data_IF_156145277985
#
_entry.id   IF_156145277985
#
_cell.length_a   1.000
_cell.length_b   1.000
_cell.length_c   1.000
_cell.angle_alpha   90.00
_cell.angle_beta   90.00
_cell.angle_gamma   90.00
#
_symmetry.space_group_name_H-M   'P 1'
#
loop_
_entity.id
_entity.type
_entity.pdbx_description
1 polymer ?
#
# COMPACT_ATOMS: atom_id res chain seq x y z
N UNK A 1 40.12 -17.75 -2.10
CA UNK A 1 39.05 -16.98 -2.10
C UNK A 1 38.48 -18.02 -3.33
N UNK A 2 37.53 -18.40 -3.14
CA UNK A 2 36.55 -19.64 -4.88
C UNK A 2 36.99 -18.77 -5.78
N UNK A 3 37.35 -19.47 -6.63
CA UNK A 3 37.38 -19.49 -8.21
C UNK A 3 36.17 -19.42 -8.82
N UNK A 4 36.23 -18.34 -9.77
CA UNK A 4 35.47 -17.94 -10.65
C UNK A 4 34.29 -19.09 -11.08
N UNK A 5 34.86 -20.54 -11.49
CA UNK A 5 33.92 -21.56 -11.36
C UNK A 5 32.98 -22.22 -10.50
N UNK A 6 33.64 -21.64 -8.90
CA UNK A 6 32.66 -22.14 -8.04
C UNK A 6 31.37 -21.19 -7.63
N UNK A 7 32.01 -19.79 -8.00
CA UNK A 7 31.26 -18.71 -7.72
C UNK A 7 30.12 -19.16 -9.00
N UNK A 8 30.11 -19.44 -10.18
CA UNK A 8 29.26 -19.69 -11.61
C UNK A 8 28.45 -20.97 -10.81
N UNK A 9 29.18 -22.44 -10.20
CA UNK A 9 28.54 -22.95 -9.75
C UNK A 9 27.35 -22.81 -8.96
N UNK A 10 27.63 -22.25 -7.78
CA UNK A 10 27.15 -21.46 -6.63
C UNK A 10 25.70 -20.85 -6.82
N UNK A 11 26.08 -20.00 -7.94
CA UNK A 11 24.73 -19.20 -8.76
C UNK A 11 23.96 -20.13 -9.39
N UNK A 12 24.63 -21.41 -10.25
CA UNK A 12 23.59 -22.10 -10.84
C UNK A 12 22.83 -22.97 -10.13
N UNK A 13 23.81 -23.25 -9.15
CA UNK A 13 22.54 -24.29 -7.86
C UNK A 13 21.65 -23.43 -7.09
N UNK A 14 21.96 -22.18 -7.26
CA UNK A 14 20.72 -21.31 -6.80
C UNK A 14 19.47 -20.67 -7.94
N UNK A 15 19.56 -21.31 -8.80
CA UNK A 15 18.69 -20.93 -9.80
C UNK A 15 19.16 -19.56 -10.65
N UNK A 16 20.28 -18.77 -10.69
CA UNK A 16 20.71 -17.67 -11.18
C UNK A 16 21.63 -18.04 -12.46
N UNK A 17 21.00 -19.16 -13.49
CA UNK A 17 21.60 -19.62 -14.67
C UNK A 17 21.37 -19.32 -15.54
N UNK A 18 20.82 -17.47 -15.77
CA UNK A 18 20.78 -17.30 -16.94
C UNK A 18 20.31 -15.77 -16.30
N UNK A 19 20.46 -14.40 -16.67
CA UNK A 19 19.80 -12.84 -16.68
C UNK A 19 18.22 -13.05 -16.96
N UNK A 20 17.85 -13.82 -18.30
CA UNK A 20 16.80 -14.41 -18.58
C UNK A 20 15.68 -15.18 -17.81
N UNK A 21 16.27 -15.85 -16.97
CA UNK A 21 15.26 -16.62 -15.77
C UNK A 21 15.06 -15.64 -14.73
N UNK A 22 16.21 -14.77 -14.20
CA UNK A 22 15.86 -13.70 -13.44
C UNK A 22 14.90 -12.43 -13.78
N UNK A 23 14.81 -12.30 -14.80
CA UNK A 23 13.72 -11.51 -15.19
C UNK A 23 12.59 -11.95 -15.40
N UNK A 24 12.52 -13.48 -16.03
CA UNK A 24 11.33 -14.12 -15.88
C UNK A 24 10.61 -14.38 -14.53
N UNK A 25 12.08 -14.84 -13.48
CA UNK A 25 11.05 -14.79 -11.86
C UNK A 25 10.38 -13.34 -11.32
N UNK A 26 11.08 -12.36 -11.88
CA UNK A 26 10.24 -10.95 -11.27
C UNK A 26 9.36 -10.60 -11.74
N UNK A 27 8.88 -10.90 -13.37
CA UNK A 27 7.40 -10.94 -14.13
C UNK A 27 6.56 -12.23 -13.10
N UNK A 28 6.96 -13.23 -12.65
CA UNK A 28 6.06 -13.76 -11.95
C UNK A 28 6.04 -13.59 -10.25
N UNK A 29 6.60 -12.89 -9.83
CA UNK A 29 6.43 -11.90 -8.59
C UNK A 29 5.23 -11.21 -9.00
N UNK A 30 5.56 -10.12 -9.82
CA UNK A 30 4.58 -9.06 -10.36
C UNK A 30 3.38 -9.58 -10.82
N UNK A 31 3.18 -10.74 -11.40
CA UNK A 31 2.14 -11.46 -11.70
C UNK A 31 1.05 -11.65 -10.21
N UNK A 32 1.72 -12.45 -9.27
CA UNK A 32 1.29 -12.38 -7.92
C UNK A 32 0.66 -11.45 -7.58
N UNK A 33 1.31 -10.38 -7.01
CA UNK A 33 1.48 -9.25 -6.32
C UNK A 33 0.44 -8.57 -7.32
N UNK A 34 0.11 -8.71 -8.65
CA UNK A 34 -1.16 -7.79 -9.38
C UNK A 34 -2.28 -8.57 -8.87
N UNK A 35 -2.53 -9.99 -9.17
CA UNK A 35 -3.26 -10.81 -8.87
C UNK A 35 -3.80 -10.75 -7.35
N UNK A 36 -2.97 -10.94 -6.36
CA UNK A 36 -3.35 -10.58 -4.84
C UNK A 36 -4.15 -8.90 -5.00
N UNK A 37 -3.72 -7.73 -5.32
CA UNK A 37 -4.19 -6.60 -5.77
C UNK A 37 -5.39 -6.37 -6.20
N UNK A 38 -6.02 -7.19 -7.04
CA UNK A 38 -7.10 -7.29 -7.95
C UNK A 38 -8.03 -7.99 -6.98
N UNK A 39 -7.48 -9.07 -6.49
CA UNK A 39 -8.58 -9.88 -5.30
C UNK A 39 -8.74 -9.16 -4.06
N UNK A 40 -7.83 -8.33 -3.55
CA UNK A 40 -7.89 -7.32 -2.66
C UNK A 40 -8.93 -6.36 -2.76
N UNK A 41 -9.16 -5.68 -4.15
CA UNK A 41 -10.01 -4.64 -4.15
C UNK A 41 -11.36 -5.27 -4.08
N UNK A 42 -11.93 -6.49 -4.63
CA UNK A 42 -12.99 -7.07 -4.58
C UNK A 42 -13.79 -7.23 -3.24
N UNK A 43 -12.88 -6.70 -2.20
CA UNK A 43 -13.59 -6.56 -0.67
C UNK A 43 -12.89 -5.43 0.03
N UNK A 44 -12.62 -4.64 -0.64
CA UNK A 44 -11.82 -3.63 0.08
C UNK A 44 -13.39 -2.47 -0.80
N UNK A 45 -14.62 -2.52 -0.97
CA UNK A 45 -15.77 -2.11 -1.09
C UNK A 45 -16.09 -1.72 0.16
N UNK A 46 -16.31 -0.08 -0.12
CA UNK A 46 -16.38 0.66 1.17
C UNK A 46 -17.85 0.42 1.59
N UNK A 47 -18.44 -0.70 2.16
CA UNK A 47 -19.67 -0.30 2.27
C UNK A 47 -19.93 -0.03 4.06
N UNK A 48 -19.43 0.98 4.28
CA UNK A 48 -19.32 1.68 5.35
C UNK A 48 -20.36 2.95 5.09
N UNK A 49 -21.08 2.05 5.31
CA UNK A 49 -22.41 3.31 5.77
C UNK A 49 -21.93 4.11 7.18
N UNK A 50 -21.60 5.61 6.57
CA UNK A 50 -21.48 6.30 8.05
C UNK A 50 -22.43 6.83 7.99
N UNK A 51 -23.15 5.97 9.02
CA UNK A 51 -23.93 6.28 9.95
C UNK A 51 -24.21 8.33 10.16
N UNK A 52 -24.52 8.81 8.89
CA UNK A 52 -24.07 10.44 9.23
C UNK A 52 -25.06 11.16 10.43
N UNK A 53 -25.48 10.41 11.11
CA UNK A 53 -26.48 10.56 12.51
C UNK A 53 -26.20 11.56 13.62
N UNK A 54 -24.40 11.55 13.47
CA UNK A 54 -23.98 12.39 14.20
C UNK A 54 -23.58 13.90 13.75
N UNK A 55 -23.64 14.36 12.74
CA UNK A 55 -22.96 15.34 11.71
C UNK A 55 -24.66 16.59 12.14
N UNK A 56 -25.48 16.18 13.25
CA UNK A 56 -26.61 17.44 13.71
C UNK A 56 -26.38 17.46 15.29
N UNK A 57 -25.74 17.67 15.83
CA UNK A 57 -25.70 18.33 17.36
C UNK A 57 -24.80 19.21 17.93
N UNK A 58 -24.31 19.69 17.45
CA UNK A 58 -23.81 21.49 18.28
C UNK A 58 -23.77 22.42 17.37
N UNK A 59 -24.75 22.73 16.98
CA UNK A 59 -25.50 24.15 16.92
C UNK A 59 -25.61 24.79 18.04
N UNK A 60 -25.56 25.89 18.27
CA UNK A 60 -25.96 26.69 19.95
C UNK A 60 -24.93 26.26 20.74
N UNK A 61 -23.83 27.38 20.76
CA UNK A 61 -23.38 28.94 21.45
C UNK A 61 -22.31 29.17 21.03
N UNK A 62 -22.55 30.11 19.60
CA UNK A 62 -21.47 31.38 19.71
C UNK A 62 -22.28 32.33 20.31
N UNK A 63 -21.98 32.32 21.60
CA UNK A 63 -22.79 33.73 22.12
C UNK A 63 -21.26 35.09 21.77
N UNK A 64 -21.53 35.85 20.42
CA UNK A 64 -20.66 37.01 20.63
C UNK A 64 -20.25 37.74 22.03
N UNK A 65 -18.81 37.50 21.78
CA UNK A 65 -18.61 39.39 22.76
C UNK A 65 -18.87 40.22 22.60
N UNK A 66 -19.65 41.38 22.19
CA UNK A 66 -19.74 42.34 21.96
C UNK A 66 -18.14 42.96 21.83
N UNK A 67 -18.62 44.07 21.20
CA UNK A 67 -16.77 44.95 21.12
C UNK A 67 -17.27 45.85 22.22
N UNK A 68 -16.29 45.41 23.07
CA UNK A 68 -16.19 46.79 23.91
C UNK A 68 -15.44 47.68 23.48
N UNK A 69 -15.92 48.91 23.16
CA UNK A 69 -15.49 50.52 22.45
C UNK A 69 -14.99 50.70 23.83
N UNK A 70 -13.93 51.28 23.34
CA UNK A 70 -13.64 52.92 24.14
C UNK A 70 -12.92 53.06 25.14
N UNK A 71 -11.32 52.90 25.42
CA UNK A 71 -10.73 53.44 26.30
C UNK A 71 -9.20 53.60 25.72
#
# INVERSE_FOLDING_TARGET
>A
MPTQAEIKKRLKALGFDSPAALIDQAEAILKTKRAAYEEAKKYDSPDEKQDDTMRRSFSVNFLEPEPFSSR
#
